data_IF_579134163523
#
_entry.id   IF_579134163523
#
_cell.length_a   1.000
_cell.length_b   1.000
_cell.length_c   1.000
_cell.angle_alpha   90.00
_cell.angle_beta   90.00
_cell.angle_gamma   90.00
#
_symmetry.space_group_name_H-M   'P 1'
#
loop_
_entity.id
_entity.type
_entity.pdbx_description
1 polymer ?
#
# COMPACT_ATOMS: atom_id res chain seq x y z
N UNK A 1 16.20 4.60 13.29
CA UNK A 1 15.78 3.75 11.91
C UNK A 1 14.05 3.75 11.99
N UNK A 2 13.77 4.65 11.57
CA UNK A 2 12.35 5.25 11.33
C UNK A 2 11.20 5.52 11.04
N UNK A 3 10.92 5.12 9.84
CA UNK A 3 10.20 4.74 8.78
C UNK A 3 8.72 3.99 9.00
N UNK A 4 7.66 4.96 9.84
CA UNK A 4 6.26 4.17 9.58
C UNK A 4 5.86 2.80 8.65
N UNK A 5 5.34 2.07 9.22
CA UNK A 5 4.84 1.13 8.19
C UNK A 5 4.17 1.84 6.66
N UNK A 6 3.29 3.01 6.90
CA UNK A 6 2.61 3.70 5.91
C UNK A 6 3.89 4.42 5.36
N UNK A 7 5.02 4.92 5.82
CA UNK A 7 5.45 5.79 5.39
C UNK A 7 6.52 4.74 4.46
N UNK A 8 6.78 3.57 5.18
CA UNK A 8 7.23 2.65 3.83
C UNK A 8 6.51 1.68 2.89
N UNK A 9 5.72 1.69 3.23
CA UNK A 9 4.55 1.10 2.48
C UNK A 9 4.38 2.03 1.02
N UNK A 10 3.97 3.52 1.31
CA UNK A 10 4.35 4.14 0.23
C UNK A 10 5.67 4.45 -0.72
N UNK A 11 6.69 4.81 -0.67
CA UNK A 11 7.66 4.26 -0.71
C UNK A 11 7.87 2.98 -1.80
N UNK A 12 7.95 2.34 -1.46
CA UNK A 12 7.58 0.84 -1.98
C UNK A 12 7.03 0.97 -3.04
N UNK A 13 5.46 1.25 -2.96
CA UNK A 13 4.85 1.24 -4.00
C UNK A 13 4.87 2.35 -5.03
N UNK A 14 5.91 3.62 -4.72
CA UNK A 14 6.13 4.52 -5.54
C UNK A 14 7.52 3.61 -6.40
N UNK A 15 8.39 2.92 -5.37
CA UNK A 15 9.56 2.57 -6.34
C UNK A 15 8.94 1.11 -7.11
N UNK A 16 8.14 0.54 -7.00
CA UNK A 16 7.39 -0.56 -7.75
C UNK A 16 6.55 0.11 -9.17
N UNK A 17 6.14 1.26 -9.06
CA UNK A 17 5.22 1.59 -10.29
C UNK A 17 6.11 2.27 -11.65
N UNK A 18 5.89 1.89 -12.71
CA UNK A 18 6.48 2.02 -13.99
C UNK A 18 6.58 3.95 -14.13
N UNK A 19 5.58 4.20 -14.16
CA UNK A 19 4.55 5.46 -14.30
C UNK A 19 4.32 6.54 -12.79
N UNK A 20 5.04 8.06 -12.63
CA UNK A 20 4.78 8.57 -11.52
C UNK A 20 2.95 8.87 -11.36
N UNK A 21 3.16 8.54 -10.42
CA UNK A 21 1.58 7.97 -9.50
C UNK A 21 0.87 9.77 -8.88
N UNK A 22 -0.88 10.18 -9.16
CA UNK A 22 -1.08 11.13 -8.35
C UNK A 22 -1.75 10.51 -7.11
N UNK A 23 -1.53 11.50 -6.06
CA UNK A 23 -2.08 11.33 -5.05
C UNK A 23 -3.49 10.49 -4.55
N UNK A 24 -4.29 10.69 -5.69
CA UNK A 24 -5.60 9.91 -5.56
C UNK A 24 -5.13 8.03 -5.93
N UNK A 25 -4.65 7.75 -6.76
CA UNK A 25 -3.91 6.50 -6.82
C UNK A 25 -3.29 5.97 -5.33
N UNK A 26 -2.05 6.44 -4.90
CA UNK A 26 -1.53 6.27 -4.28
C UNK A 26 -2.64 6.09 -3.21
N UNK A 27 -3.42 7.20 -2.26
CA UNK A 27 -4.37 6.10 -1.46
C UNK A 27 -5.99 5.82 -1.83
N UNK A 28 -5.99 4.89 -2.87
CA UNK A 28 -6.02 4.02 -3.62
C UNK A 28 -5.61 2.78 -3.02
N UNK A 29 -4.25 2.52 -3.76
CA UNK A 29 -3.25 1.48 -3.49
C UNK A 29 -3.00 1.02 -1.96
N UNK A 30 -3.07 2.50 -1.17
CA UNK A 30 -3.04 2.31 0.07
C UNK A 30 -3.69 1.93 1.15
N UNK A 31 -5.19 2.18 0.62
CA UNK A 31 -6.39 1.69 1.20
C UNK A 31 -6.85 2.88 2.05
N UNK A 32 -6.56 4.01 2.11
CA UNK A 32 -6.85 4.93 2.91
C UNK A 32 -6.88 6.29 2.67
N UNK A 33 -7.61 7.46 3.05
CA UNK A 33 -8.14 8.18 2.52
C UNK A 33 -7.62 9.54 2.34
N UNK A 34 -7.83 10.09 1.12
CA UNK A 34 -6.82 10.90 0.59
C UNK A 34 -6.06 11.99 1.35
N UNK A 35 -6.81 12.92 2.96
CA UNK A 35 -6.24 13.68 3.49
C UNK A 35 -5.42 13.24 4.13
N UNK A 36 -5.26 11.54 4.71
CA UNK A 36 -4.26 10.94 5.59
C UNK A 36 -3.20 11.20 4.71
N UNK A 37 -3.36 10.69 3.49
CA UNK A 37 -1.98 10.28 2.16
C UNK A 37 -1.10 11.74 2.43
N UNK A 38 -1.80 13.00 2.51
CA UNK A 38 -1.81 14.05 2.14
C UNK A 38 -0.16 14.34 3.30
N UNK A 39 -1.36 14.30 4.23
CA UNK A 39 -0.36 14.60 5.66
C UNK A 39 0.78 13.83 5.53
N UNK A 40 0.63 12.52 5.04
CA UNK A 40 1.89 11.35 5.12
C UNK A 40 2.69 12.04 4.17
N UNK A 41 2.20 12.49 2.85
CA UNK A 41 2.88 12.92 1.81
C UNK A 41 3.85 14.61 2.27
N UNK A 42 3.45 14.60 2.94
CA UNK A 42 4.28 16.32 3.76
C UNK A 42 5.09 16.06 4.72
N UNK A 43 5.02 14.96 5.63
CA UNK A 43 6.16 14.51 5.92
C UNK A 43 7.53 13.67 5.39
N UNK A 44 6.65 12.82 4.58
CA UNK A 44 7.81 12.44 3.07
C UNK A 44 8.80 13.19 2.48
N UNK A 45 8.03 14.14 2.26
CA UNK A 45 8.40 15.43 1.74
C UNK A 45 9.56 16.41 2.17
N UNK A 46 8.93 16.69 3.18
CA UNK A 46 9.93 17.30 4.63
C UNK A 46 11.02 16.77 4.95
N UNK A 47 11.31 15.21 4.92
CA UNK A 47 11.79 14.39 5.21
C UNK A 47 12.97 14.40 3.89
N UNK A 48 12.73 14.51 2.55
CA UNK A 48 13.18 14.45 1.30
C UNK A 48 13.09 13.35 0.99
N UNK A 49 12.37 12.35 0.92
CA UNK A 49 11.76 11.29 0.84
C UNK A 49 11.03 11.45 -0.95
N UNK A 50 10.34 12.28 -1.10
CA UNK A 50 9.60 12.65 -1.82
C UNK A 50 9.45 13.78 -2.86
N UNK A 51 9.45 13.92 -4.17
CA UNK A 51 9.03 15.40 -4.51
C UNK A 51 7.24 15.07 -4.91
N UNK A 52 7.05 16.47 -4.86
CA UNK A 52 5.65 16.66 -5.42
C UNK A 52 5.80 17.27 -7.09
N UNK A 53 5.40 17.26 -7.72
CA UNK A 53 5.48 17.40 -9.43
C UNK A 53 3.96 18.00 -10.25
N UNK A 54 3.36 18.58 -10.95
CA UNK A 54 2.57 19.10 -11.75
C UNK A 54 2.32 17.98 -12.58
N UNK A 55 1.44 17.03 -12.87
CA UNK A 55 1.47 16.16 -13.63
C UNK A 55 1.26 16.65 -14.92
N UNK A 56 2.26 15.74 -16.12
CA UNK A 56 2.24 16.32 -17.65
C UNK A 56 0.48 16.60 -18.60
N UNK A 57 -0.27 15.93 -18.10
CA UNK A 57 -1.80 15.96 -18.24
C UNK A 57 -2.49 16.70 -17.66
N UNK A 58 -2.39 17.09 -16.43
CA UNK A 58 -3.15 17.65 -16.35
C UNK A 58 -2.80 18.30 -14.88
N UNK A 59 -2.04 20.28 -14.98
CA UNK A 59 -1.94 20.99 -14.29
C UNK A 59 -2.51 21.06 -12.98
N UNK A 60 -3.87 20.28 -12.63
CA UNK A 60 -4.29 20.42 -11.55
C UNK A 60 -4.24 19.68 -10.76
N UNK A 61 -3.43 18.69 -11.54
CA UNK A 61 -3.19 17.22 -11.23
C UNK A 61 -1.54 17.31 -10.50
N UNK A 62 -1.53 16.34 -8.87
CA UNK A 62 0.15 16.98 -8.98
C UNK A 62 -0.04 14.90 -8.84
N UNK A 63 1.61 14.83 -9.33
CA UNK A 63 2.09 13.48 -8.87
C UNK A 63 3.27 13.52 -8.24
N UNK A 64 3.76 12.30 -7.50
CA UNK A 64 4.49 12.20 -6.91
C UNK A 64 5.61 10.87 -7.10
N UNK A 65 6.96 11.57 -7.06
CA UNK A 65 8.11 11.24 -7.49
C UNK A 65 8.97 10.85 -6.23
N UNK A 66 9.66 10.00 -6.29
CA UNK A 66 10.49 9.60 -5.31
C UNK A 66 12.14 10.11 -4.94
N UNK A 67 12.84 10.50 -4.70
CA UNK A 67 14.06 11.93 -4.75
C UNK A 67 15.10 11.01 -5.39
N UNK A 68 15.91 11.30 -5.79
CA UNK A 68 17.63 10.73 -5.86
C UNK A 68 17.97 9.92 -4.90
N UNK A 69 17.79 10.34 -3.54
CA UNK A 69 18.43 9.54 -2.14
C UNK A 69 17.09 8.52 -1.89
N UNK A 70 16.16 8.52 -1.81
CA UNK A 70 15.58 7.51 -1.81
C UNK A 70 15.44 6.73 -2.76
N UNK A 71 15.68 6.54 -4.11
CA UNK A 71 15.60 5.83 -4.94
C UNK A 71 16.81 4.77 -4.49
N UNK A 72 18.18 5.37 -4.33
CA UNK A 72 19.25 4.77 -4.09
C UNK A 72 18.92 3.94 -2.68
N UNK A 73 18.32 4.38 -1.71
CA UNK A 73 18.55 4.13 -0.34
C UNK A 73 17.03 2.68 -0.45
N UNK A 74 16.10 2.87 -1.46
CA UNK A 74 15.27 1.86 -1.42
C UNK A 74 15.77 0.81 -2.78
N UNK A 75 16.83 0.75 -3.31
CA UNK A 75 17.50 -0.26 -4.41
C UNK A 75 18.54 -0.97 -3.33
N UNK A 76 19.19 -0.33 -2.18
CA UNK A 76 20.05 -1.19 -1.37
C UNK A 76 19.45 -2.02 -0.81
N UNK A 77 17.78 -1.57 0.09
CA UNK A 77 17.28 -2.52 1.08
C UNK A 77 16.72 -3.48 -0.04
N UNK A 78 16.18 -3.12 -1.46
CA UNK A 78 15.69 -4.66 -2.33
C UNK A 78 17.09 -5.41 -2.67
N UNK A 79 17.82 -4.46 -2.56
CA UNK A 79 19.03 -5.51 -3.33
C UNK A 79 19.68 -6.26 -1.79
N UNK A 80 19.46 -6.11 -0.79
CA UNK A 80 19.86 -6.86 0.70
C UNK A 80 18.80 -7.94 0.90
N UNK A 81 17.29 -7.17 0.71
CA UNK A 81 16.13 -8.36 0.70
C UNK A 81 15.72 -9.38 -0.17
N UNK A 82 16.76 -8.96 -1.65
CA UNK A 82 16.64 -10.05 -1.99
C UNK A 82 17.22 -11.38 -2.45
N UNK A 83 18.62 -11.01 -1.89
CA UNK A 83 20.05 -12.12 -1.53
C UNK A 83 19.43 -12.68 0.03
N UNK A 84 18.92 -12.19 1.00
CA UNK A 84 17.80 -12.71 2.17
C UNK A 84 16.55 -13.39 1.59
N UNK A 85 15.88 -12.99 0.50
CA UNK A 85 15.23 -13.84 -0.08
C UNK A 85 15.07 -15.14 -1.11
N UNK A 86 16.22 -15.34 -1.42
CA UNK A 86 16.96 -15.96 -2.12
C UNK A 86 17.37 -17.39 -1.10
N UNK A 87 18.20 -16.62 -0.18
CA UNK A 87 18.87 -18.01 1.02
C UNK A 87 18.00 -18.86 1.58
N UNK A 88 16.24 -17.77 2.20
CA UNK A 88 15.57 -18.30 2.81
C UNK A 88 14.40 -19.20 2.02
N UNK A 89 14.68 -19.45 0.39
CA UNK A 89 13.94 -20.02 -0.44
C UNK A 89 14.67 -20.47 -1.60
N UNK A 90 15.72 -21.02 -1.04
CA UNK A 90 16.60 -21.49 -2.22
C UNK A 90 16.42 -23.45 -1.65
N UNK A 91 15.96 -23.80 -1.12
CA UNK A 91 15.75 -25.35 -0.67
C UNK A 91 14.42 -25.51 -0.66
N UNK A 92 13.54 -24.18 -1.16
CA UNK A 92 11.65 -24.76 -0.91
C UNK A 92 11.70 -24.97 -3.10
N UNK A 93 11.10 -25.72 -3.29
CA UNK A 93 10.42 -26.15 -4.63
C UNK A 93 9.56 -24.96 -5.05
N UNK A 94 10.07 -24.78 -6.08
CA UNK A 94 8.95 -23.29 -6.71
C UNK A 94 7.32 -24.22 -7.41
N UNK A 95 7.05 -25.72 -6.72
CA UNK A 95 5.62 -26.10 -6.77
C UNK A 95 5.05 -25.57 -5.24
N UNK A 96 6.26 -25.87 -4.32
CA UNK A 96 5.73 -25.77 -2.52
C UNK A 96 5.55 -24.64 -2.58
N UNK A 97 6.18 -23.38 -2.66
CA UNK A 97 5.75 -21.71 -3.15
C UNK A 97 4.62 -21.18 -3.77
N UNK A 98 4.32 -22.32 -4.67
CA UNK A 98 3.16 -21.77 -5.23
C UNK A 98 2.29 -22.17 -4.77
N UNK A 99 2.38 -23.39 -4.34
CA UNK A 99 0.89 -23.51 -2.91
C UNK A 99 0.71 -23.00 -1.70
N UNK A 100 1.98 -22.77 -1.29
CA UNK A 100 1.89 -21.62 -0.32
C UNK A 100 1.51 -20.88 -0.18
N UNK A 101 1.53 -19.87 -1.35
CA UNK A 101 0.99 -18.59 -1.95
C UNK A 101 -0.61 -18.62 -2.20
N UNK A 102 -0.58 -19.86 -3.15
CA UNK A 102 -2.31 -19.75 -2.94
C UNK A 102 -2.82 -20.00 -2.12
N UNK A 103 -2.76 -20.58 -0.58
CA UNK A 103 -3.37 -20.80 0.35
C UNK A 103 -3.45 -19.66 1.10
N UNK A 104 -2.00 -18.99 1.07
CA UNK A 104 -2.73 -17.47 1.97
C UNK A 104 -3.07 -16.37 1.11
N UNK A 105 -3.18 -16.64 -0.18
CA UNK A 105 -4.83 -15.70 -1.01
C UNK A 105 -5.86 -16.14 -0.53
N UNK A 106 -6.00 -17.56 -0.60
CA UNK A 106 -7.45 -18.04 -0.37
C UNK A 106 -7.73 -17.52 1.25
N UNK A 107 -7.16 -17.30 1.92
CA UNK A 107 -7.02 -17.11 3.30
C UNK A 107 -7.32 -15.47 3.68
N UNK A 108 -6.48 -14.92 3.06
CA UNK A 108 -6.47 -12.96 2.49
C UNK A 108 -8.16 -12.51 1.78
N UNK A 109 -8.26 -13.02 0.80
CA UNK A 109 -9.54 -13.13 0.39
C UNK A 109 -10.97 -13.34 1.52
N UNK A 110 -10.71 -14.37 2.65
CA UNK A 110 -11.53 -14.57 3.35
C UNK A 110 -12.02 -13.57 4.32
N UNK A 111 -10.61 -12.95 4.92
CA UNK A 111 -10.81 -12.32 5.75
C UNK A 111 -11.24 -10.93 5.65
N UNK A 112 -11.00 -10.63 4.30
CA UNK A 112 -11.19 -9.16 3.26
C UNK A 112 -12.98 -9.17 3.75
N UNK A 113 -13.42 -10.44 2.90
CA UNK A 113 -14.99 -10.35 3.19
C UNK A 113 -15.53 -10.63 4.45
N UNK A 114 -15.21 -11.08 5.29
CA UNK A 114 -15.30 -11.26 6.45
C UNK A 114 -15.92 -9.72 7.29
N UNK A 115 -15.14 -8.98 7.09
CA UNK A 115 -14.79 -7.84 7.55
C UNK A 115 -15.84 -7.09 6.79
N UNK A 116 -16.27 -7.07 5.79
CA UNK A 116 -17.13 -6.48 5.18
C UNK A 116 -18.62 -6.74 5.19
N UNK A 117 -18.71 -7.73 5.65
CA UNK A 117 -20.08 -8.26 6.56
C UNK A 117 -20.87 -8.26 7.82
N UNK A 118 -19.81 -7.77 8.73
CA UNK A 118 -19.70 -7.14 9.98
C UNK A 118 -20.34 -5.57 10.06
N UNK A 119 -20.57 -4.91 8.99
CA UNK A 119 -21.15 -4.06 8.80
C UNK A 119 -22.65 -3.20 8.57
N UNK A 120 -22.80 -4.94 7.42
CA UNK A 120 -24.03 -4.90 6.98
C UNK A 120 -25.39 -5.81 8.52
N UNK A 121 -24.61 -6.42 8.69
CA UNK A 121 -25.57 -7.12 10.21
C UNK A 121 -26.05 -5.56 10.90
N UNK A 122 -24.84 -5.33 11.43
CA UNK A 122 -25.06 -3.88 12.30
C UNK A 122 -26.25 -3.26 11.93
N UNK A 123 -26.12 -2.45 10.48
CA UNK A 123 -26.88 -1.58 10.08
C UNK A 123 -28.37 -2.62 9.97
N UNK A 124 -28.53 -3.77 9.27
CA UNK A 124 -30.21 -4.59 9.59
C UNK A 124 -31.22 -4.66 11.08
N UNK A 125 -29.79 -4.80 11.92
CA UNK A 125 -30.32 -5.07 13.66
C UNK A 125 -31.18 -3.94 13.97
N UNK A 126 -30.37 -2.56 12.96
CA UNK A 126 -31.19 -1.27 13.60
C UNK A 126 -32.54 -1.05 13.35
N UNK A 127 -32.58 -1.36 11.91
CA UNK A 127 -34.01 -1.11 11.09
C UNK A 127 -34.95 -2.06 11.42
N UNK A 128 -35.02 -2.83 12.02
CA UNK A 128 -35.99 -4.28 13.08
C UNK A 128 -36.60 -3.55 13.77
N UNK A 129 -36.40 -2.57 14.82
CA UNK A 129 -36.70 -1.96 16.23
C UNK A 129 -37.94 -0.84 16.00
N UNK A 130 -38.17 -0.48 14.53
CA UNK A 130 -38.94 1.14 14.67
C UNK A 130 -40.54 0.74 14.42
N UNK A 131 -40.87 -0.45 14.10
CA UNK A 131 -41.82 -0.69 13.42
C UNK A 131 -43.61 -1.27 14.11
N UNK A 132 -43.03 -0.99 15.52
CA UNK A 132 -44.34 -1.13 16.52
C UNK A 132 -44.75 -0.10 17.67
N UNK A 133 -45.00 0.99 17.19
CA UNK A 133 -45.77 1.45 18.11
C UNK A 133 -47.22 2.48 17.53
#
# INVERSE_FOLDING_TARGET
>A
MGLSQAKWRTLLRLSMSPDPLTQAEIASHLGIEEPTLVTLLHRLEDDRWVARKNAAHDRRCKTVHLTRRAQRVIEEINSEAFKLRHELLDDITAADLRTCIRVLNHIQHKAEKGSGNGKNSAARARNGKNGKN
#
